data_IF_770767813290
#
_entry.id   IF_770767813290
#
_cell.length_a   1.000
_cell.length_b   1.000
_cell.length_c   1.000
_cell.angle_alpha   90.00
_cell.angle_beta   90.00
_cell.angle_gamma   90.00
#
_symmetry.space_group_name_H-M   'P 1'
#
loop_
_entity.id
_entity.type
_entity.pdbx_description
1 polymer ?
#
# COMPACT_ATOMS: atom_id res chain seq x y z
N UNK A 1 -2.25 -8.88 4.59
CA UNK A 1 -1.45 -7.72 4.09
C UNK A 1 -1.95 -6.10 4.95
N UNK A 2 -1.08 -5.08 4.44
CA UNK A 2 -1.14 -3.95 4.62
C UNK A 2 -1.73 -2.92 3.71
N UNK A 3 -2.73 -2.52 3.52
CA UNK A 3 -2.61 -1.08 2.55
C UNK A 3 -2.77 0.01 3.30
N UNK A 4 -2.09 1.33 1.97
CA UNK A 4 -2.45 2.70 2.43
C UNK A 4 -3.37 3.38 1.80
N UNK A 5 -4.42 3.83 2.28
CA UNK A 5 -5.54 4.60 1.20
C UNK A 5 -5.74 5.96 2.26
N UNK A 6 -5.46 7.15 1.42
CA UNK A 6 -5.84 8.15 1.14
C UNK A 6 -6.90 8.42 2.80
N UNK A 7 -6.76 8.87 4.12
CA UNK A 7 -8.40 9.62 4.40
C UNK A 7 -8.78 11.08 4.03
N UNK A 8 -9.94 11.46 4.19
CA UNK A 8 -10.58 12.67 3.56
C UNK A 8 -9.85 14.45 3.71
N UNK A 9 -8.97 14.21 5.22
CA UNK A 9 -7.98 15.04 5.22
C UNK A 9 -6.59 15.09 4.57
N UNK A 10 -6.81 13.89 3.81
CA UNK A 10 -4.89 13.94 2.65
C UNK A 10 -4.13 12.89 3.21
N UNK A 11 -4.24 11.92 4.54
CA UNK A 11 -3.53 11.14 5.19
C UNK A 11 -3.39 10.26 5.48
N UNK A 12 -2.21 9.47 5.09
CA UNK A 12 -2.26 8.00 4.91
C UNK A 12 -2.66 7.19 6.31
N UNK A 13 -3.74 6.57 5.78
CA UNK A 13 -3.89 5.09 7.12
C UNK A 13 -4.11 3.91 6.88
N UNK A 14 -3.50 3.30 7.25
CA UNK A 14 -3.16 2.03 7.15
C UNK A 14 -4.32 0.99 7.60
N UNK A 15 -4.88 0.34 6.74
CA UNK A 15 -5.83 -0.71 6.34
C UNK A 15 -5.61 -1.98 6.17
N UNK A 16 -5.23 -3.03 7.62
CA UNK A 16 -4.97 -4.12 7.52
C UNK A 16 -6.70 -5.26 6.21
N UNK A 17 -5.61 -5.68 5.49
CA UNK A 17 -6.17 -6.94 4.76
C UNK A 17 -6.44 -8.67 4.68
N UNK A 18 -7.27 -9.54 5.35
CA UNK A 18 -6.94 -10.95 4.83
C UNK A 18 -7.29 -11.09 3.90
N UNK A 19 -6.05 -11.99 3.17
CA UNK A 19 -6.24 -12.34 2.00
C UNK A 19 -7.31 -13.65 1.71
N UNK A 20 -8.75 -13.34 1.46
CA UNK A 20 -8.89 -14.56 1.40
C UNK A 20 -8.65 -15.95 0.83
N UNK A 21 -8.74 -16.71 1.87
CA UNK A 21 -8.15 -18.55 1.59
C UNK A 21 -9.45 -18.99 1.72
N UNK A 22 -10.19 -18.88 0.30
CA UNK A 22 -11.00 -19.54 -0.49
C UNK A 22 -10.42 -20.52 -1.58
N UNK A 23 -9.84 -21.91 -1.38
CA UNK A 23 -9.26 -22.54 -2.26
C UNK A 23 -10.35 -23.23 -3.24
N UNK A 24 -10.71 -22.92 -4.02
CA UNK A 24 -11.51 -23.86 -4.65
C UNK A 24 -10.95 -24.90 -5.27
N UNK A 25 -11.17 -26.44 -4.77
CA UNK A 25 -10.21 -27.65 -5.62
C UNK A 25 -11.22 -28.42 -5.86
N UNK A 26 -11.46 -28.95 -7.34
CA UNK A 26 -12.30 -29.21 -7.96
C UNK A 26 -13.63 -30.13 -7.63
N UNK A 27 -14.05 -28.31 -7.63
CA UNK A 27 -15.48 -27.74 -6.79
C UNK A 27 -15.96 -27.79 -5.76
N UNK A 28 -14.91 -28.26 -4.71
CA UNK A 28 -15.16 -28.52 -3.30
C UNK A 28 -14.60 -26.94 -2.57
N UNK A 29 -15.16 -26.89 -2.08
CA UNK A 29 -14.90 -25.77 -0.81
C UNK A 29 -13.86 -26.37 0.05
N UNK A 30 -12.68 -26.00 -0.12
CA UNK A 30 -11.65 -26.83 1.27
C UNK A 30 -11.91 -25.78 2.80
N UNK A 31 -12.01 -26.23 3.72
CA UNK A 31 -12.18 -25.85 4.63
C UNK A 31 -10.36 -24.92 4.96
N UNK A 32 -10.40 -23.68 5.49
CA UNK A 32 -9.54 -22.62 5.72
C UNK A 32 -8.24 -23.29 6.51
N UNK A 33 -8.76 -24.51 7.32
CA UNK A 33 -7.75 -24.98 8.40
C UNK A 33 -6.37 -25.52 7.98
N UNK A 34 -6.55 -26.17 6.26
CA UNK A 34 -5.50 -27.16 5.63
C UNK A 34 -3.93 -26.87 5.01
N UNK A 35 -3.81 -25.41 4.70
CA UNK A 35 -3.04 -24.53 3.74
C UNK A 35 -2.45 -23.81 5.28
N UNK A 36 -1.42 -23.53 5.71
CA UNK A 36 -0.58 -22.55 5.87
C UNK A 36 -0.57 -21.27 5.27
N UNK A 37 -0.93 -20.47 6.07
CA UNK A 37 -1.64 -18.94 4.80
C UNK A 37 -0.68 -18.58 4.67
N UNK A 38 0.03 -18.58 3.62
CA UNK A 38 1.21 -17.96 2.59
C UNK A 38 0.60 -16.69 2.77
N UNK A 39 1.85 -15.71 3.01
CA UNK A 39 1.56 -14.55 2.93
C UNK A 39 1.48 -14.19 1.61
N UNK A 40 0.70 -13.08 1.15
CA UNK A 40 0.49 -12.22 0.08
C UNK A 40 1.78 -11.92 -0.45
N UNK A 41 2.00 -11.87 -1.89
CA UNK A 41 3.07 -11.33 -2.60
C UNK A 41 3.08 -9.62 -2.36
N UNK A 42 3.93 -9.39 -2.33
CA UNK A 42 3.84 -7.90 -2.59
C UNK A 42 3.38 -6.89 -3.97
N UNK A 43 3.10 -7.72 -5.46
CA UNK A 43 2.50 -7.80 -6.30
C UNK A 43 1.03 -8.12 -5.66
N UNK A 44 0.41 -8.81 -5.30
CA UNK A 44 -0.58 -9.00 -4.95
C UNK A 44 -1.43 -8.15 -3.97
N UNK A 45 -0.80 -7.48 -2.70
CA UNK A 45 -0.65 -6.40 -1.97
C UNK A 45 -0.66 -5.00 -3.19
N UNK A 46 0.11 -4.93 -3.91
CA UNK A 46 -0.31 -3.33 -4.70
C UNK A 46 -1.52 -3.37 -5.76
N UNK A 47 -1.58 -4.94 -6.21
CA UNK A 47 -2.80 -4.96 -6.74
C UNK A 47 -4.38 -4.60 -6.10
N UNK A 48 -3.95 -5.16 -4.75
CA UNK A 48 -5.44 -5.05 -3.85
C UNK A 48 -5.69 -3.55 -3.74
N UNK A 49 -4.61 -2.48 -3.76
CA UNK A 49 -4.55 -1.11 -3.61
C UNK A 49 -5.32 -0.72 -4.83
N UNK A 50 -4.71 -1.14 -5.94
CA UNK A 50 -5.30 -0.61 -7.39
C UNK A 50 -6.40 -0.73 -7.59
N UNK A 51 -6.85 -2.08 -6.54
CA UNK A 51 -8.71 -2.21 -6.68
C UNK A 51 -9.20 -0.79 -6.20
N UNK A 52 -8.43 -0.58 -5.04
CA UNK A 52 -9.34 0.42 -4.18
C UNK A 52 -10.05 0.40 -3.01
N UNK A 53 -10.11 0.83 -1.66
CA UNK A 53 -11.04 0.47 -1.11
C UNK A 53 -12.58 -0.34 -1.32
N UNK A 54 -12.75 -1.13 0.25
CA UNK A 54 -13.99 -2.17 0.10
C UNK A 54 -15.01 -1.39 0.47
N UNK A 55 -15.94 -1.39 0.59
CA UNK A 55 -17.64 -0.80 1.10
C UNK A 55 -17.17 -0.54 2.44
N UNK A 56 -16.64 -1.31 3.41
CA UNK A 56 -16.59 -0.70 4.66
C UNK A 56 -15.42 0.19 5.26
N UNK A 57 -14.41 0.32 4.32
CA UNK A 57 -13.66 1.48 4.12
C UNK A 57 -13.56 2.66 3.85
N UNK A 58 -14.58 2.55 2.72
CA UNK A 58 -14.98 3.64 1.81
C UNK A 58 -16.09 4.44 3.07
N UNK A 59 -17.01 3.87 3.59
CA UNK A 59 -17.88 4.56 4.78
C UNK A 59 -16.90 4.55 5.81
N UNK A 60 -15.99 4.63 5.95
CA UNK A 60 -15.03 5.18 6.69
C UNK A 60 -14.17 6.37 6.43
N UNK A 61 -14.62 6.68 5.02
CA UNK A 61 -14.14 7.60 4.04
C UNK A 61 -12.63 7.80 3.77
N UNK A 62 -12.05 6.15 3.52
CA UNK A 62 -10.78 5.80 2.66
C UNK A 62 -10.89 6.26 1.65
N UNK A 63 -10.15 6.30 1.18
CA UNK A 63 -9.92 6.52 -0.59
C UNK A 63 -8.72 6.99 -1.37
N UNK A 64 -8.88 6.06 -2.71
CA UNK A 64 -7.36 5.88 -2.87
C UNK A 64 -7.34 7.36 -4.16
N UNK A 65 -5.95 7.92 -4.34
CA UNK A 65 -5.54 9.05 -4.62
C UNK A 65 -6.20 9.30 -6.34
N UNK A 66 -6.60 10.02 -7.01
CA UNK A 66 -7.23 9.89 -8.22
C UNK A 66 -6.47 9.52 -9.33
N UNK A 67 -5.13 9.97 -9.17
CA UNK A 67 -4.44 9.61 -9.82
C UNK A 67 -3.42 8.33 -10.10
N UNK A 68 -3.51 7.70 -8.78
CA UNK A 68 -3.27 6.02 -8.68
C UNK A 68 -3.66 5.46 -10.00
N UNK A 69 -3.16 4.37 -10.45
CA UNK A 69 -3.70 3.85 -11.29
C UNK A 69 -4.73 2.52 -11.45
N UNK A 70 -5.42 1.84 -12.46
CA UNK A 70 -6.96 1.71 -12.07
C UNK A 70 -6.38 -0.21 -11.59
N UNK A 71 -7.51 -0.69 -11.38
CA UNK A 71 -7.84 -2.33 -11.27
C UNK A 71 -7.18 -2.50 -12.83
N UNK A 72 -6.38 -4.08 -12.54
CA UNK A 72 -5.75 -4.44 -13.58
C UNK A 72 -4.63 -3.99 -14.52
N UNK A 73 -4.17 -2.75 -14.01
CA UNK A 73 -2.58 -2.55 -14.22
C UNK A 73 -1.72 -3.18 -13.75
N UNK A 74 -0.71 -4.02 -15.10
CA UNK A 74 -0.08 -4.82 -14.08
C UNK A 74 1.43 -3.87 -13.31
N UNK A 75 1.78 -5.11 -12.53
CA UNK A 75 2.37 -4.89 -11.67
C UNK A 75 3.63 -6.01 -11.31
N UNK A 76 4.99 -5.40 -11.37
CA UNK A 76 6.27 -6.31 -11.08
C UNK A 76 6.79 -5.95 -9.58
N UNK A 77 7.19 -6.51 -8.92
CA UNK A 77 8.22 -5.89 -7.62
C UNK A 77 9.68 -6.70 -7.48
N UNK A 78 10.41 -6.35 -7.53
CA UNK A 78 11.59 -6.83 -7.58
C UNK A 78 12.39 -6.50 -6.38
N UNK A 79 13.14 -7.10 -5.44
CA UNK A 79 13.04 -7.07 -3.77
C UNK A 79 14.61 -7.64 -4.14
N UNK A 80 15.68 -6.33 -3.66
CA UNK A 80 16.91 -7.06 -3.66
C UNK A 80 18.01 -6.16 -2.56
N UNK A 81 18.68 -6.75 -1.15
CA UNK A 81 19.66 -5.98 -0.78
C UNK A 81 18.90 -4.68 -0.23
N UNK A 82 17.80 -5.05 0.65
CA UNK A 82 16.63 -4.11 1.32
C UNK A 82 16.30 -2.78 0.48
N UNK A 83 16.05 -2.86 -1.13
CA UNK A 83 15.62 -1.82 -1.42
C UNK A 83 14.20 -2.76 -2.38
N UNK A 84 13.40 -2.12 -3.26
CA UNK A 84 12.55 -2.51 -4.16
C UNK A 84 12.24 -1.79 -5.19
N UNK A 85 11.81 -2.26 -6.30
CA UNK A 85 11.62 -1.86 -7.71
C UNK A 85 9.89 -2.37 -7.53
N UNK A 86 9.00 -1.16 -7.93
CA UNK A 86 7.94 -1.62 -7.71
C UNK A 86 7.81 -0.96 -9.59
N UNK A 87 7.42 -1.74 -10.77
CA UNK A 87 7.24 -1.62 -11.82
C UNK A 87 5.70 -1.32 -12.05
N UNK A 88 5.24 -0.35 -12.73
CA UNK A 88 3.70 -0.42 -13.04
C UNK A 88 4.14 -0.24 -15.00
N UNK A 89 3.28 -0.79 -15.53
CA UNK A 89 2.75 -0.81 -16.68
C UNK A 89 2.13 0.35 -17.60
N UNK A 90 2.23 1.82 -16.92
CA UNK A 90 1.57 2.97 -17.08
C UNK A 90 2.82 3.45 -16.42
N UNK A 91 2.70 5.17 -17.69
CA UNK A 91 3.11 6.23 -17.25
C UNK A 91 3.33 6.64 -16.00
N UNK A 92 4.24 7.33 -15.28
CA UNK A 92 4.37 8.16 -14.11
C UNK A 92 4.09 9.62 -14.15
N UNK A 93 4.47 10.90 -15.46
CA UNK A 93 3.95 11.82 -15.34
C UNK A 93 2.53 12.14 -15.21
N UNK A 94 1.66 11.66 -14.60
CA UNK A 94 0.28 11.73 -14.56
C UNK A 94 0.23 11.60 -12.59
N UNK A 95 1.29 10.55 -12.17
CA UNK A 95 1.10 10.27 -10.87
C UNK A 95 1.43 11.17 -9.41
N UNK A 96 0.78 12.00 -8.76
CA UNK A 96 0.50 12.91 -7.92
C UNK A 96 1.37 12.09 -6.97
N UNK A 97 1.91 13.32 -6.06
CA UNK A 97 2.66 12.89 -4.79
C UNK A 97 2.05 12.05 -3.54
N UNK A 98 0.80 12.04 -3.30
CA UNK A 98 -0.02 11.82 -2.77
C UNK A 98 -0.21 9.86 -3.26
N UNK A 99 0.00 9.95 -4.43
CA UNK A 99 -0.89 8.40 -4.82
C UNK A 99 1.54 7.51 -4.64
N UNK A 100 1.89 8.53 -5.24
CA UNK A 100 3.20 7.82 -4.96
C UNK A 100 3.24 7.28 -3.58
N UNK A 101 3.27 8.13 -2.67
CA UNK A 101 3.01 7.61 -1.09
C UNK A 101 2.36 6.56 -0.78
N UNK A 102 1.22 6.57 -1.44
CA UNK A 102 0.65 5.49 -0.83
C UNK A 102 0.70 4.13 -1.79
N UNK A 103 1.62 3.89 -2.70
CA UNK A 103 2.27 2.81 -3.50
C UNK A 103 3.40 2.82 -2.35
N UNK A 104 4.70 3.49 -2.08
CA UNK A 104 5.54 3.51 -1.36
C UNK A 104 5.63 2.97 0.02
N UNK A 105 4.36 3.48 0.86
CA UNK A 105 3.90 2.54 1.98
C UNK A 105 3.44 1.11 1.50
N UNK A 106 2.22 1.12 0.59
CA UNK A 106 2.03 0.14 0.97
C UNK A 106 3.03 -1.16 0.21
N UNK A 107 4.17 -0.69 -0.26
CA UNK A 107 4.69 -1.49 -1.24
C UNK A 107 5.93 -2.13 0.30
N UNK A 108 6.49 -0.64 0.55
CA UNK A 108 7.31 -1.08 2.13
C UNK A 108 6.98 -1.77 2.85
N UNK A 109 5.68 -1.62 3.60
CA UNK A 109 4.98 -2.49 4.03
C UNK A 109 4.80 -4.30 3.88
N UNK A 110 4.70 -4.26 2.55
CA UNK A 110 4.43 -5.33 1.78
C UNK A 110 6.18 -6.79 1.67
N UNK A 111 7.06 -5.92 1.80
CA UNK A 111 8.30 -6.43 2.01
C UNK A 111 8.77 -6.06 3.44
N UNK A 112 8.47 -5.20 4.12
CA UNK A 112 8.99 -5.13 5.67
C UNK A 112 8.07 -4.76 6.72
N UNK A 113 8.55 -5.66 7.53
CA UNK A 113 7.41 -5.35 8.87
C UNK A 113 7.10 -4.02 9.20
N UNK A 114 8.51 -3.18 9.37
CA UNK A 114 8.53 -2.04 9.56
C UNK A 114 8.62 -0.51 8.89
N UNK A 115 8.27 -1.11 7.53
CA UNK A 115 8.42 -0.13 6.46
C UNK A 115 8.90 0.49 5.99
N UNK A 116 10.57 -0.47 6.44
CA UNK A 116 11.88 0.46 6.20
C UNK A 116 12.55 0.59 4.78
N UNK A 117 12.14 -0.16 3.96
CA UNK A 117 12.52 -0.35 2.61
C UNK A 117 12.48 0.58 1.35
N UNK A 118 13.49 0.78 0.93
CA UNK A 118 13.36 2.21 0.02
C UNK A 118 12.63 1.67 -1.12
N UNK A 119 11.63 1.96 -1.76
CA UNK A 119 11.09 2.02 -2.91
C UNK A 119 11.31 3.12 -3.87
N UNK A 120 11.89 2.22 -5.21
CA UNK A 120 11.97 2.93 -6.25
C UNK A 120 10.71 2.52 -7.36
N UNK A 121 9.72 3.74 -8.32
CA UNK A 121 8.46 3.28 -8.86
C UNK A 121 9.21 3.75 -10.40
N UNK A 122 9.14 2.56 -11.09
CA UNK A 122 9.07 2.47 -12.56
C UNK A 122 7.96 2.41 -13.54
N UNK A 123 7.85 3.36 -14.21
CA UNK A 123 6.61 3.38 -15.29
C UNK A 123 7.10 3.29 -16.35
N UNK A 124 6.21 3.68 -17.46
CA UNK A 124 6.52 3.05 -18.81
C UNK A 124 7.35 4.31 -19.64
N UNK A 125 7.73 5.21 -18.98
CA UNK A 125 7.92 6.67 -19.46
C UNK A 125 9.74 7.23 -18.74
N UNK A 126 9.50 6.12 -17.57
CA UNK A 126 10.88 6.39 -16.53
C UNK A 126 10.54 5.91 -15.20
N UNK A 127 11.91 6.00 -14.49
CA UNK A 127 11.79 5.54 -13.20
C UNK A 127 12.16 7.18 -12.14
N UNK A 128 11.03 7.08 -11.28
CA UNK A 128 10.85 7.86 -9.62
C UNK A 128 12.55 7.52 -8.94
N UNK A 129 12.99 8.39 -8.52
CA UNK A 129 14.02 8.55 -7.01
C UNK A 129 13.81 7.57 -5.98
N UNK A 130 14.56 6.45 -5.41
CA UNK A 130 13.61 6.11 -4.28
C UNK A 130 13.62 6.95 -3.30
N UNK A 131 12.11 6.29 -2.48
CA UNK A 131 11.36 7.27 -1.33
C UNK A 131 11.59 6.27 -0.50
N UNK A 132 10.79 6.64 1.05
CA UNK A 132 10.81 5.76 1.51
C UNK A 132 9.11 5.83 2.86
N UNK A 133 8.68 5.37 3.17
CA UNK A 133 7.17 5.39 3.50
C UNK A 133 7.46 5.89 5.02
N UNK A 134 7.60 7.50 4.99
CA UNK A 134 7.73 8.63 5.97
C UNK A 134 6.23 8.52 6.39
N UNK A 135 5.71 7.91 7.27
CA UNK A 135 5.02 7.87 8.06
C UNK A 135 5.02 8.73 9.08
N UNK A 136 4.59 9.99 8.83
CA UNK A 136 5.34 11.06 10.08
C UNK A 136 4.65 10.98 11.16
N UNK A 137 4.38 10.39 12.30
CA UNK A 137 3.99 10.87 13.37
C UNK A 137 3.40 11.92 13.58
N UNK A 138 1.78 11.94 13.58
CA UNK A 138 1.54 13.38 13.76
C UNK A 138 2.57 13.86 15.13
N UNK A 139 2.55 15.37 14.48
CA UNK A 139 3.17 16.40 15.54
C UNK A 139 2.31 16.38 16.93
N UNK A 140 3.27 15.72 17.75
CA UNK A 140 2.45 15.46 19.30
C UNK A 140 1.64 17.04 20.07
N UNK A 141 0.23 17.53 19.96
CA UNK A 141 0.14 18.42 20.10
C UNK A 141 0.77 19.09 20.91
N UNK A 142 1.06 20.17 21.19
CA UNK A 142 2.20 20.81 21.79
C UNK A 142 1.69 21.37 22.92
N UNK A 143 3.05 20.43 23.96
CA UNK A 143 2.62 20.90 25.19
C UNK A 143 1.93 22.24 25.94
N UNK A 144 1.11 22.53 25.92
CA UNK A 144 1.13 24.24 25.98
C UNK A 144 1.28 24.28 27.49
N UNK A 145 2.49 24.04 27.71
CA UNK A 145 3.44 24.26 28.93
C UNK A 145 3.24 26.15 29.80
N UNK A 146 1.82 26.26 30.29
CA UNK A 146 1.92 27.28 31.79
C UNK A 146 2.93 27.21 32.13
N UNK A 147 3.80 28.09 32.69
CA UNK A 147 4.60 28.62 33.78
C UNK A 147 4.11 29.07 34.34
N UNK A 148 3.72 28.75 35.67
CA UNK A 148 3.42 29.64 37.05
C UNK A 148 4.33 30.07 37.17
N UNK A 149 4.22 31.68 37.77
CA UNK A 149 4.92 32.82 38.22
C UNK A 149 5.70 32.80 39.63
#
# INVERSE_FOLDING_TARGET
MLLFFLTPDGRLLPSPRTVGGGGFEDGRQVPDSAVEPVPPSAEKTVAALLSGPTPPERRAGMANEPSLPGPGTRVDVTVSGGRVELGLAVPLDGLHERAERQLVCTVAYAVSATGSAAVTLRGTDGTRAPAWCDLLPDPEPAATGTAPR
#
